data_IF_057866227007
#
_entry.id   IF_057866227007
#
_cell.length_a   1.000
_cell.length_b   1.000
_cell.length_c   1.000
_cell.angle_alpha   90.00
_cell.angle_beta   90.00
_cell.angle_gamma   90.00
#
_symmetry.space_group_name_H-M   'P 1'
#
loop_
_entity.id
_entity.type
_entity.pdbx_description
1 polymer ?
#
# COMPACT_ATOMS: atom_id res chain seq x y z
N UNK A 1 16.97 4.30 -7.46
CA UNK A 1 15.85 3.42 -6.72
C UNK A 1 15.33 4.87 -5.28
N UNK A 2 14.91 6.12 -5.61
CA UNK A 2 14.46 7.10 -4.33
C UNK A 2 13.23 7.63 -5.04
N UNK A 3 13.27 7.72 -5.99
CA UNK A 3 11.85 8.74 -6.97
C UNK A 3 10.28 8.33 -6.87
N UNK A 4 10.52 6.85 -6.25
CA UNK A 4 8.97 6.26 -5.96
C UNK A 4 8.41 6.52 -4.55
N UNK A 5 9.58 6.55 -3.61
CA UNK A 5 8.66 6.88 -1.99
C UNK A 5 8.89 8.33 -1.88
N UNK A 6 9.35 8.78 -2.40
CA UNK A 6 9.46 10.05 -2.91
C UNK A 6 7.56 10.92 -2.44
N UNK A 7 7.11 10.39 -4.20
CA UNK A 7 6.13 10.52 -4.58
C UNK A 7 4.70 9.90 -3.45
N UNK A 8 4.76 8.71 -3.25
CA UNK A 8 4.38 8.19 -1.89
C UNK A 8 3.66 9.04 -1.39
N UNK A 9 5.22 9.31 0.14
CA UNK A 9 5.59 10.35 0.82
C UNK A 9 4.42 11.89 0.54
N UNK A 10 4.58 12.60 -0.55
CA UNK A 10 3.73 13.56 -0.94
C UNK A 10 2.46 13.34 -0.80
N UNK A 11 2.12 11.77 -1.61
CA UNK A 11 0.63 11.92 -1.78
C UNK A 11 0.16 11.34 -0.67
N UNK A 12 0.44 10.78 0.56
CA UNK A 12 0.05 10.73 1.66
C UNK A 12 0.09 11.90 2.80
N UNK A 13 0.80 12.73 2.44
CA UNK A 13 0.74 14.20 3.55
C UNK A 13 0.07 15.04 2.73
N UNK A 14 -0.51 14.91 1.82
CA UNK A 14 -1.39 15.83 1.27
C UNK A 14 -2.81 15.65 1.70
N UNK A 15 -3.68 16.72 2.50
CA UNK A 15 -4.25 16.48 2.80
C UNK A 15 -5.84 16.32 1.94
N UNK A 16 -5.43 17.04 0.63
CA UNK A 16 -6.54 17.00 -0.25
C UNK A 16 -6.88 15.48 -0.59
N UNK A 17 -5.96 14.70 -0.70
CA UNK A 17 -6.19 13.03 -1.43
C UNK A 17 -6.79 12.32 -0.45
N UNK A 18 -8.27 11.85 -0.79
CA UNK A 18 -9.33 11.24 -0.25
C UNK A 18 -8.99 9.76 0.13
N UNK A 19 -8.51 9.65 -1.06
CA UNK A 19 -8.48 7.81 -1.92
C UNK A 19 -6.85 7.95 -2.60
N UNK A 20 -6.84 6.78 -2.19
CA UNK A 20 -4.83 5.95 -2.34
C UNK A 20 -5.73 4.46 -3.11
N UNK A 21 -4.68 4.46 -4.72
CA UNK A 21 -5.09 3.41 -4.71
C UNK A 21 -4.15 2.53 -5.67
N UNK A 22 -3.69 1.22 -4.83
CA UNK A 22 -2.34 0.87 -5.29
C UNK A 22 -2.65 -0.27 -6.54
N UNK A 23 -1.83 -1.12 -6.92
CA UNK A 23 -2.17 -2.23 -7.72
C UNK A 23 -1.75 -3.81 -7.33
N UNK A 24 -0.82 -3.67 -6.33
CA UNK A 24 -0.81 -5.09 -5.45
C UNK A 24 -0.24 -4.40 -3.68
N UNK A 25 -0.74 -5.68 -2.82
CA UNK A 25 -0.16 -5.55 -1.71
C UNK A 25 1.30 -6.24 -2.05
N UNK A 26 2.44 -5.50 -1.88
CA UNK A 26 3.85 -6.32 -2.02
C UNK A 26 3.87 -7.12 -0.85
N UNK A 27 4.65 -8.27 -0.92
CA UNK A 27 4.55 -9.38 -0.13
C UNK A 27 5.75 -9.34 1.07
N UNK A 28 5.95 -8.02 1.11
CA UNK A 28 6.63 -7.27 2.08
C UNK A 28 6.29 -5.80 2.98
N UNK A 29 5.37 -5.15 1.85
CA UNK A 29 4.36 -4.39 2.40
C UNK A 29 3.03 -4.68 2.75
N UNK A 30 2.75 -6.11 3.03
CA UNK A 30 1.59 -6.32 3.73
C UNK A 30 1.30 -5.95 4.69
N UNK A 31 2.15 -5.52 5.74
CA UNK A 31 2.22 -4.95 7.16
C UNK A 31 2.47 -3.27 6.63
N UNK A 32 2.94 -3.08 5.88
CA UNK A 32 3.06 -1.56 5.66
C UNK A 32 1.57 -1.26 5.05
N UNK A 33 0.88 -2.02 4.30
CA UNK A 33 -0.44 -1.49 3.57
C UNK A 33 -1.13 -1.29 4.23
N UNK A 34 -1.57 -2.44 5.82
CA UNK A 34 -2.17 -2.32 6.08
C UNK A 34 -2.33 -1.24 7.46
N UNK A 35 -0.70 -0.36 7.93
CA UNK A 35 -0.70 0.66 8.64
C UNK A 35 -0.99 1.61 8.11
N UNK A 36 -0.53 1.86 6.41
CA UNK A 36 -0.99 3.02 5.63
C UNK A 36 -2.65 2.95 5.88
N UNK A 37 -3.31 2.18 5.36
CA UNK A 37 -5.04 1.55 5.35
C UNK A 37 -5.43 2.36 6.87
N UNK A 38 -4.74 1.75 7.99
CA UNK A 38 -5.08 2.21 9.21
C UNK A 38 -4.97 3.61 9.23
N UNK A 39 -4.18 4.14 9.17
CA UNK A 39 -3.24 5.57 9.11
C UNK A 39 -4.46 6.49 8.36
N UNK A 40 -4.78 6.04 7.29
CA UNK A 40 -5.57 6.64 6.03
C UNK A 40 -7.04 6.67 6.69
N UNK A 41 -7.43 5.85 7.10
CA UNK A 41 -9.24 5.50 8.00
C UNK A 41 -9.25 5.87 9.06
N UNK A 42 -7.87 6.66 9.94
CA UNK A 42 -8.44 7.17 10.85
C UNK A 42 -8.90 8.94 10.70
N UNK A 43 -8.05 9.17 9.20
CA UNK A 43 -8.38 10.53 8.51
C UNK A 43 -9.65 10.57 8.10
N UNK A 44 -10.30 9.45 7.97
CA UNK A 44 -11.75 9.65 6.86
C UNK A 44 -11.26 9.44 5.41
N UNK A 45 -10.31 8.70 5.37
CA UNK A 45 -9.53 8.22 4.06
C UNK A 45 -9.38 7.07 3.62
N UNK A 46 -9.58 6.38 2.61
CA UNK A 46 -9.28 5.18 1.97
C UNK A 46 -8.02 4.30 1.25
N UNK A 47 -7.89 3.68 1.46
CA UNK A 47 -6.57 2.75 0.90
C UNK A 47 -7.90 1.85 -0.39
N UNK A 48 -7.46 1.55 -1.88
CA UNK A 48 -8.05 0.81 -2.37
C UNK A 48 -6.76 -0.12 -3.09
N UNK A 49 -6.90 -1.36 -3.14
CA UNK A 49 -5.84 -2.49 -3.58
C UNK A 49 -7.34 -2.98 -4.74
N UNK A 50 -6.17 -2.90 -5.97
CA UNK A 50 -7.02 -3.18 -7.16
C UNK A 50 -6.97 -4.71 -7.50
N UNK A 51 -5.63 -5.24 -7.15
CA UNK A 51 -5.43 -7.23 -7.03
C UNK A 51 -5.47 -7.23 -5.69
N UNK A 52 -6.56 -8.12 -5.31
CA UNK A 52 -6.48 -9.08 -4.17
C UNK A 52 -6.42 -10.63 -4.57
N UNK A 53 -5.95 -10.76 -6.19
CA UNK A 53 -5.34 -11.79 -6.26
C UNK A 53 -4.36 -12.50 -5.30
N UNK A 54 -4.78 -13.01 -4.49
CA UNK A 54 -3.86 -14.41 -3.59
C UNK A 54 -3.69 -14.92 -4.73
N UNK A 55 -1.90 -14.38 -4.64
CA UNK A 55 -1.30 -15.58 -5.25
C UNK A 55 -1.02 -16.37 -4.18
N UNK A 56 -1.57 -17.72 -4.53
CA UNK A 56 -1.32 -18.66 -3.66
C UNK A 56 0.40 -18.60 -4.34
N UNK A 57 1.23 -18.17 -3.08
CA UNK A 57 2.41 -17.59 -3.65
C UNK A 57 3.08 -18.78 -2.66
N UNK A 58 3.12 -20.09 -2.90
CA UNK A 58 4.29 -21.09 -2.87
C UNK A 58 5.35 -20.47 -2.17
N UNK A 59 5.25 -20.50 -0.80
CA UNK A 59 7.06 -20.02 0.10
C UNK A 59 7.62 -21.42 -0.46
N UNK A 60 8.28 -21.66 -1.88
CA UNK A 60 9.28 -22.24 -2.00
C UNK A 60 10.83 -21.43 -1.32
N UNK A 61 10.71 -21.16 -0.35
CA UNK A 61 12.15 -21.03 0.39
C UNK A 61 13.11 -22.02 -0.73
N UNK A 62 13.34 -21.00 -2.00
CA UNK A 62 14.87 -21.84 -2.32
C UNK A 62 16.06 -20.60 -1.71
N UNK A 63 17.04 -21.38 -1.12
CA UNK A 63 18.18 -20.86 -0.28
C UNK A 63 18.77 -19.63 -1.04
#
# INVERSE_FOLDING_TARGET
>A
MSGTRAKVRRLLADPLVTTVVVEHRDRSARMNAELVEAALSAHGRRLVVIDDAEMDDDLVQDM
#
